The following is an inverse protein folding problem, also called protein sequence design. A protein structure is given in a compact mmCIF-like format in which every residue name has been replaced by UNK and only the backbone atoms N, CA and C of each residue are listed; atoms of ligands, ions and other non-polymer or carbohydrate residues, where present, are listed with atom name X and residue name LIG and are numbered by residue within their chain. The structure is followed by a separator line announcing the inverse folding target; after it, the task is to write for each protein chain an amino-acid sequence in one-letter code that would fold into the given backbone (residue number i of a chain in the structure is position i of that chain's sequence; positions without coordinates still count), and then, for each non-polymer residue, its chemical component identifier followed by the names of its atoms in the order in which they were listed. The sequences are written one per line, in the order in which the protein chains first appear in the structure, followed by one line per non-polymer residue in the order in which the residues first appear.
data_IF_259941341340
#
_entry.id   IF_259941341340
#
_cell.length_a   1.000
_cell.length_b   1.000
_cell.length_c   1.000
_cell.angle_alpha   90.00
_cell.angle_beta   90.00
_cell.angle_gamma   90.00
#
_symmetry.space_group_name_H-M   'P 1'
#
loop_
_entity.id
_entity.type
_entity.pdbx_description
1 polymer ?
#
# COMPACT_ATOMS: atom_id res chain seq x y z
N UNK A 1 -1.97 16.83 10.70
CA UNK A 1 -1.35 15.72 9.43
C UNK A 1 -1.10 14.27 9.48
N UNK A 2 -2.22 13.84 8.70
CA UNK A 2 -2.51 12.64 8.78
C UNK A 2 -1.98 12.03 7.30
N UNK A 3 -0.58 11.53 8.00
CA UNK A 3 -0.02 10.75 7.67
C UNK A 3 -0.34 9.49 7.11
N UNK A 4 -0.90 8.97 6.29
CA UNK A 4 -1.28 7.87 5.68
C UNK A 4 -0.62 7.11 5.14
N UNK A 5 0.96 7.07 5.81
CA UNK A 5 2.35 6.58 5.12
C UNK A 5 2.67 5.40 6.16
N UNK A 6 2.94 4.58 5.52
CA UNK A 6 3.83 3.82 6.30
C UNK A 6 5.28 2.92 5.65
N UNK A 7 6.04 2.49 6.66
CA UNK A 7 7.67 1.58 6.15
C UNK A 7 7.45 0.20 5.98
N UNK A 8 7.75 -0.36 5.45
CA UNK A 8 7.32 -2.26 5.80
C UNK A 8 9.03 -2.44 6.22
N UNK A 9 9.07 -2.50 7.22
CA UNK A 9 10.33 -3.21 7.60
C UNK A 9 10.34 -4.81 7.51
N UNK A 10 9.50 -5.48 7.41
CA UNK A 10 10.37 -6.84 7.53
C UNK A 10 9.33 -8.12 6.68
N UNK A 11 9.17 -9.10 6.19
CA UNK A 11 8.82 -10.28 5.89
C UNK A 11 8.58 -10.66 7.38
N UNK A 12 7.47 -11.38 7.69
CA UNK A 12 7.53 -12.71 8.98
C UNK A 12 8.26 -13.87 8.51
N UNK A 13 9.23 -13.96 9.08
CA UNK A 13 10.11 -15.29 9.04
C UNK A 13 10.42 -15.37 10.26
N UNK A 14 10.73 -16.73 10.53
CA UNK A 14 11.33 -17.93 11.51
C UNK A 14 12.86 -17.75 11.02
N UNK A 15 13.29 -18.90 11.59
CA UNK A 15 15.03 -19.06 11.69
C UNK A 15 14.97 -19.68 10.33
N UNK A 16 14.01 -20.49 9.62
CA UNK A 16 14.52 -21.19 8.59
C UNK A 16 13.42 -21.20 7.36
N UNK A 17 12.15 -19.75 7.91
CA UNK A 17 10.93 -20.35 7.01
C UNK A 17 10.78 -18.89 7.24
N UNK A 18 10.09 -18.73 5.77
CA UNK A 18 9.39 -17.35 5.06
C UNK A 18 8.71 -17.00 4.83
N UNK A 19 7.43 -16.40 5.64
CA UNK A 19 5.96 -15.93 4.84
C UNK A 19 5.86 -15.37 4.12
N UNK A 20 6.00 -15.10 2.66
CA UNK A 20 6.17 -14.52 1.25
C UNK A 20 5.00 -13.36 1.59
N UNK A 21 4.06 -13.71 2.21
CA UNK A 21 3.02 -12.89 1.99
C UNK A 21 2.41 -12.03 3.03
N UNK A 22 3.43 -12.20 4.25
CA UNK A 22 2.74 -11.62 5.94
C UNK A 22 3.99 -10.93 6.09
N UNK A 23 3.46 -9.24 6.15
CA UNK A 23 4.79 -8.15 6.49
C UNK A 23 4.18 -7.81 7.68
N UNK A 24 5.59 -7.02 7.99
CA UNK A 24 5.32 -6.09 9.46
C UNK A 24 5.64 -4.77 8.66
N UNK A 25 4.27 -3.86 8.99
CA UNK A 25 4.80 -2.52 8.47
C UNK A 25 4.74 -1.30 10.12
N UNK A 26 5.58 -0.45 9.48
CA UNK A 26 4.78 0.67 10.85
C UNK A 26 4.27 1.83 10.13
N UNK A 27 3.38 2.07 10.46
CA UNK A 27 2.70 3.60 10.62
C UNK A 27 2.78 4.86 11.75
N UNK A 28 3.99 4.56 11.97
CA UNK A 28 4.32 5.77 13.39
C UNK A 28 3.11 5.62 14.41
N UNK A 29 2.71 4.71 14.79
CA UNK A 29 2.29 3.97 16.05
C UNK A 29 3.02 3.56 17.39
N UNK A 30 2.70 4.67 18.03
CA UNK A 30 3.54 4.26 19.28
C UNK A 30 3.16 3.01 20.08
N UNK A 31 2.02 3.24 20.52
CA UNK A 31 1.16 1.90 21.24
C UNK A 31 0.50 0.62 20.61
N UNK A 32 0.31 -0.47 21.13
CA UNK A 32 -0.42 -1.72 20.75
C UNK A 32 -2.02 -1.17 20.56
N UNK A 33 -2.41 0.00 21.29
CA UNK A 33 -3.77 0.44 21.07
C UNK A 33 -3.98 1.47 20.11
N UNK A 34 -3.13 2.53 19.53
CA UNK A 34 -3.20 2.57 18.66
C UNK A 34 -2.89 2.08 17.20
N UNK A 35 -2.31 0.87 16.89
CA UNK A 35 -1.82 0.01 15.87
C UNK A 35 -3.08 -0.54 15.70
N UNK A 36 -4.22 -0.75 16.94
CA UNK A 36 -5.35 -1.36 16.80
C UNK A 36 -6.25 -0.87 15.91
N UNK A 37 -6.67 0.30 16.45
CA UNK A 37 -7.38 1.56 15.25
C UNK A 37 -6.77 0.96 13.98
N UNK A 38 -5.85 0.74 13.35
CA UNK A 38 -5.03 0.56 12.13
C UNK A 38 -5.49 -0.86 11.28
N UNK A 39 -6.08 -1.82 12.93
CA UNK A 39 -6.47 -3.17 12.05
C UNK A 39 -7.51 -3.02 10.91
N UNK A 40 -7.91 -3.73 10.14
CA UNK A 40 -8.58 -3.84 9.45
C UNK A 40 -8.93 -3.10 8.00
N UNK A 41 -7.67 -2.20 7.91
CA UNK A 41 -7.61 -0.81 7.05
C UNK A 41 -7.44 -2.20 5.51
N UNK A 42 -7.06 -1.32 4.70
CA UNK A 42 -6.67 -1.88 3.10
C UNK A 42 -5.15 -0.77 2.90
N UNK A 43 -4.43 -1.94 2.60
CA UNK A 43 -3.26 -0.81 2.48
C UNK A 43 -2.79 -1.11 0.93
N UNK A 44 -1.88 -0.29 0.56
CA UNK A 44 -1.67 -0.52 -1.09
C UNK A 44 -0.03 -0.14 -1.14
N UNK A 45 0.67 -1.04 -1.78
CA UNK A 45 2.08 -1.24 -2.23
C UNK A 45 2.35 -1.13 -3.79
N UNK A 46 3.13 0.37 -4.06
CA UNK A 46 3.49 0.48 -5.46
C UNK A 46 4.76 0.44 -5.80
N UNK A 47 5.20 0.13 -6.94
CA UNK A 47 6.54 -0.43 -7.31
C UNK A 47 6.99 0.47 -8.04
N UNK A 48 8.37 1.40 -7.46
CA UNK A 48 8.81 2.55 -8.18
C UNK A 48 9.47 2.41 -9.64
N UNK A 49 9.52 1.13 -9.89
CA UNK A 49 9.79 0.71 -11.32
C UNK A 49 8.96 1.39 -12.55
N UNK A 50 9.97 1.28 -13.45
CA UNK A 50 8.67 1.26 -15.01
C UNK A 50 7.35 1.50 -15.36
N UNK A 51 7.07 -0.25 -14.45
CA UNK A 51 5.87 -1.01 -14.48
C UNK A 51 5.52 -0.59 -12.96
N UNK A 52 4.54 0.20 -13.01
CA UNK A 52 3.58 0.64 -11.83
C UNK A 52 2.80 -0.80 -11.37
N UNK A 53 3.48 -2.09 -10.54
CA UNK A 53 2.37 -3.19 -10.15
C UNK A 53 1.88 -2.46 -8.78
N UNK A 54 0.75 -2.15 -8.59
CA UNK A 54 -0.03 -2.03 -7.68
C UNK A 54 -0.16 -3.60 -6.62
N UNK A 55 -0.25 -3.46 -5.55
CA UNK A 55 0.07 -4.76 -4.77
C UNK A 55 -1.49 -4.10 -3.80
N UNK A 56 -2.46 -4.64 -3.75
CA UNK A 56 -3.16 -4.62 -2.50
C UNK A 56 -3.02 -5.49 -1.14
N UNK A 57 -3.36 -4.98 -0.02
CA UNK A 57 -2.80 -6.03 1.29
C UNK A 57 -4.05 -5.26 2.04
N UNK A 58 -4.52 -6.25 3.42
CA UNK A 58 -5.02 -5.83 4.32
C UNK A 58 -4.44 -5.86 5.76
N UNK A 59 -4.59 -5.03 6.94
CA UNK A 59 -3.93 -5.14 7.79
C UNK A 59 -4.66 -5.97 8.78
N UNK A 60 -3.82 -7.15 9.40
CA UNK A 60 -4.65 -8.28 9.61
C UNK A 60 -4.55 -7.99 11.61
N UNK A 61 -3.31 -7.68 11.75
CA UNK A 61 -3.48 -7.81 13.40
C UNK A 61 -2.24 -6.55 14.36
N UNK A 62 -2.27 -6.04 14.88
CA UNK A 62 -0.87 -5.50 16.02
C UNK A 62 -0.14 -6.36 16.19
N UNK A 63 1.26 -6.03 15.65
CA UNK A 63 2.04 -6.61 16.00
C UNK A 63 3.18 -6.06 17.33
N UNK A 64 3.57 -6.80 18.16
CA UNK A 64 4.58 -6.80 19.46
C UNK A 64 3.92 -5.27 19.58
N UNK A 65 4.60 -4.65 20.96
CA UNK A 65 4.46 -3.72 21.73
C UNK A 65 4.65 -1.69 21.17
N UNK A 66 5.26 -1.79 20.01
CA UNK A 66 6.02 -0.68 19.79
C UNK A 66 4.94 -0.14 18.46
N UNK A 67 3.67 -0.71 18.59
CA UNK A 67 2.41 -0.28 17.75
C UNK A 67 3.17 -0.28 15.90
N UNK A 68 4.10 -1.60 15.41
CA UNK A 68 3.65 -2.21 14.45
C UNK A 68 2.53 -3.31 14.16
N UNK A 69 2.20 -3.10 12.56
CA UNK A 69 1.16 -4.24 12.67
C UNK A 69 1.18 -4.99 11.57
N UNK A 70 0.68 -5.90 11.26
CA UNK A 70 0.64 -7.21 10.75
C UNK A 70 -0.23 -6.92 9.67
N UNK A 71 0.47 -6.85 8.33
CA UNK A 71 -0.42 -7.14 6.77
C UNK A 71 -0.31 -8.11 5.92
N UNK A 72 -1.36 -8.34 5.42
CA UNK A 72 -1.26 -9.75 4.21
C UNK A 72 -1.71 -9.21 2.76
N UNK A 73 -0.69 -9.66 2.06
CA UNK A 73 -1.01 -9.20 0.42
C UNK A 73 -1.05 -10.23 -0.39
N UNK A 74 -1.80 -10.13 -1.41
CA UNK A 74 -2.23 -11.20 -2.00
C UNK A 74 -1.24 -11.84 -2.81
N UNK A 75 -0.64 -10.92 -3.54
CA UNK A 75 0.57 -11.66 -4.17
C UNK A 75 1.57 -11.77 -3.97
N UNK A 76 2.04 -11.56 -2.39
CA UNK A 76 3.54 -11.43 -1.76
C UNK A 76 4.33 -10.41 -2.57
N UNK A 77 5.43 -9.78 -1.74
CA UNK A 77 6.17 -8.27 -1.95
C UNK A 77 7.48 -9.01 -2.29
N UNK A 78 8.00 -8.52 -3.58
CA UNK A 78 9.96 -8.83 -3.55
C UNK A 78 10.17 -8.35 -2.41
N UNK A 79 11.50 -8.81 -2.62
CA UNK A 79 12.39 -8.66 -1.26
C UNK A 79 12.69 -7.40 -0.95
N UNK A 80 12.98 -6.87 -2.68
CA UNK A 80 13.44 -5.43 -2.47
C UNK A 80 12.09 -3.88 -1.71
N UNK A 81 11.34 -4.92 -1.86
CA UNK A 81 9.63 -3.73 -1.02
C UNK A 81 10.46 -3.39 0.35
N UNK A 82 10.91 -4.29 1.11
CA UNK A 82 11.52 -3.58 2.68
C UNK A 82 11.94 -2.73 2.17
N UNK A 83 11.81 -1.90 3.41
CA UNK A 83 12.29 -0.10 3.33
C UNK A 83 11.82 0.72 2.89
N UNK A 84 10.53 0.35 1.84
CA UNK A 84 9.66 1.00 1.39
C UNK A 84 8.28 1.51 2.00
N UNK A 85 7.79 2.76 0.95
CA UNK A 85 6.65 3.10 1.48
C UNK A 85 5.49 2.31 0.99
N UNK A 86 4.56 2.46 1.99
CA UNK A 86 3.08 1.82 1.74
C UNK A 86 2.46 2.75 2.18
N UNK A 87 0.80 2.85 1.51
CA UNK A 87 0.06 3.66 1.53
C UNK A 87 -1.42 3.38 2.20
N UNK A 88 -1.88 3.67 3.22
CA UNK A 88 -3.12 3.28 3.52
C UNK A 88 -4.09 4.05 2.83
N UNK A 89 -5.37 3.17 2.19
CA UNK A 89 -6.41 3.23 1.08
C UNK A 89 -7.70 3.77 1.75
N UNK A 90 -7.65 2.56 2.79
CA UNK A 90 -9.19 1.91 3.46
C UNK A 90 -9.98 2.66 5.54
N UNK A 91 -10.35 3.53 4.87
CA UNK A 91 -11.13 3.68 6.11
C UNK A 91 -12.47 3.03 6.22
N UNK A 92 -12.26 2.13 7.38
CA UNK A 92 -13.35 0.68 7.53
C UNK A 92 -14.38 1.44 8.26
N UNK A 93 -15.57 1.66 6.61
CA UNK A 93 -17.26 1.70 6.87
C UNK A 93 -17.61 0.74 5.73
N UNK A 94 -17.74 -0.67 6.04
CA UNK A 94 -17.85 -1.96 4.88
C UNK A 94 -19.87 -1.72 4.97
N UNK A 95 -20.04 -0.82 3.89
CA UNK A 95 -21.54 -1.30 2.98
C UNK A 95 -20.80 -1.39 2.04
N UNK A 96 -21.64 -2.72 1.35
CA UNK A 96 -21.34 -3.41 0.04
C UNK A 96 -22.24 -2.44 -1.14
N UNK A 97 -21.93 -2.54 -1.78
CA UNK A 97 -22.42 -2.59 -2.91
C UNK A 97 -21.97 -2.98 -4.42
N UNK A 98 -21.75 -4.39 -5.19
CA UNK A 98 -21.48 -4.27 -6.48
C UNK A 98 -19.89 -3.79 -7.22
N UNK A 99 -20.00 -4.63 -8.16
CA UNK A 99 -19.19 -4.84 -9.31
C UNK A 99 -19.35 -3.98 -10.48
N UNK A 100 -18.53 -3.45 -11.08
CA UNK A 100 -18.76 -4.03 -12.84
C UNK A 100 -17.50 -3.34 -13.30
N UNK A 101 -17.00 -4.04 -14.09
CA UNK A 101 -15.66 -3.98 -15.28
C UNK A 101 -15.94 -2.84 -16.11
N UNK A 102 -14.75 -2.15 -16.64
CA UNK A 102 -14.33 -2.08 -17.77
C UNK A 102 -13.04 -0.89 -17.60
N UNK A 103 -12.02 -1.94 -18.08
CA UNK A 103 -10.79 -0.88 -18.79
C UNK A 103 -11.68 -0.47 -20.02
N UNK A 104 -11.12 1.05 -20.72
CA UNK A 104 -10.08 0.93 -21.70
C UNK A 104 -9.00 1.60 -22.05
N UNK A 105 -8.23 0.81 -23.14
CA UNK A 105 -6.82 1.47 -24.00
C UNK A 105 -7.01 2.77 -24.11
N UNK A 106 -5.60 3.38 -24.12
CA UNK A 106 -5.34 3.70 -25.28
C UNK A 106 -5.21 4.92 -25.97
N UNK A 107 -4.85 6.50 -25.55
CA UNK A 107 -4.12 7.52 -26.93
C UNK A 107 -3.69 8.31 -26.76
N UNK A 108 -2.27 8.24 -26.76
CA UNK A 108 -1.12 8.62 -27.59
C UNK A 108 -2.11 9.92 -28.53
N UNK A 109 -1.61 11.18 -28.32
CA UNK A 109 -1.42 12.23 -29.27
C UNK A 109 -0.98 13.55 -28.52
N UNK A 110 0.30 14.29 -28.50
CA UNK A 110 1.37 14.94 -29.21
C UNK A 110 0.00 16.45 -29.06
N UNK A 111 0.75 17.27 -28.59
CA UNK A 111 0.35 18.54 -28.91
C UNK A 111 2.01 19.19 -29.53
N UNK A 112 1.81 19.73 -30.76
CA UNK A 112 2.89 20.60 -31.30
C UNK A 112 2.55 22.08 -30.86
N UNK A 113 3.85 22.88 -31.01
CA UNK A 113 3.55 24.53 -30.78
C UNK A 113 3.09 25.26 -31.83
N UNK A 114 2.93 26.76 -31.26
CA UNK A 114 2.72 27.23 -32.06
C UNK A 114 1.45 28.13 -32.25
N UNK A 115 1.10 29.90 -32.38
CA UNK A 115 2.04 30.78 -31.73
C UNK A 115 0.79 32.07 -32.26
N UNK A 116 0.64 33.24 -31.53
CA UNK A 116 0.26 34.37 -31.29
C UNK A 116 0.09 35.25 -30.26
N UNK A 117 1.19 36.49 -30.57
CA UNK A 117 1.58 37.52 -30.95
C UNK A 117 0.41 38.63 -31.49
N UNK A 118 1.06 39.60 -30.09
CA UNK A 118 0.19 40.93 -30.34
C UNK A 118 -1.21 41.66 -30.20
N UNK A 119 -1.65 42.12 -29.66
CA UNK A 119 -1.80 43.61 -29.54
C UNK A 119 -1.74 44.34 -28.63
#
# INVERSE_FOLDING_TARGET
MTNNKGMVIQFRRGKKTIHEKHFIMDFGAKNREEAGKLVGKEVVWTSPGKRKVMIKGKISSPHGNKGMVRGIFERGLPGQAVTMEVIITGEGKVEKVEKVEKTPKKKVVKKKESKEIKE
#
